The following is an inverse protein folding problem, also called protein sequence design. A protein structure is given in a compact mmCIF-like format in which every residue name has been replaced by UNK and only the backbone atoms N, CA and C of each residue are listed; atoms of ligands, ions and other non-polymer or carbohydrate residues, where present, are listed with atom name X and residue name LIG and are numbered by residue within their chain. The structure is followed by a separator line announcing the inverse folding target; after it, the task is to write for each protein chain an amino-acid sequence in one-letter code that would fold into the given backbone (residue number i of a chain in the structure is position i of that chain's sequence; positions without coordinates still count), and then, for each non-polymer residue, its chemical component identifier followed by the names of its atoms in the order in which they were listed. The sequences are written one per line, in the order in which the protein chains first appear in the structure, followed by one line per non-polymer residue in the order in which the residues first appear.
data_IF_834296176012
#
_entry.id   IF_834296176012
#
_cell.length_a   1.000
_cell.length_b   1.000
_cell.length_c   1.000
_cell.angle_alpha   90.00
_cell.angle_beta   90.00
_cell.angle_gamma   90.00
#
_symmetry.space_group_name_H-M   'P 1'
#
loop_
_entity.id
_entity.type
_entity.pdbx_description
1 polymer ?
#
# COMPACT_ATOMS: atom_id res chain seq x y z
N UNK A 1 -2.15 28.85 -17.07
CA UNK A 1 -1.77 28.56 -15.71
C UNK A 1 -1.08 29.01 -14.92
N UNK A 2 -1.65 29.55 -14.18
CA UNK A 2 -0.60 30.66 -13.01
C UNK A 2 0.46 29.76 -12.22
N UNK A 3 1.18 30.48 -11.45
CA UNK A 3 2.37 30.25 -10.84
C UNK A 3 1.60 29.02 -9.53
N UNK A 4 0.30 29.35 -9.01
CA UNK A 4 -0.14 29.25 -8.00
C UNK A 4 -0.86 27.77 -8.68
N UNK A 5 -1.38 27.74 -9.52
CA UNK A 5 -2.14 26.57 -10.16
C UNK A 5 -0.64 25.41 -10.11
N UNK A 6 -0.04 26.46 -10.94
CA UNK A 6 0.89 24.65 -11.51
C UNK A 6 1.83 24.33 -9.90
N UNK A 7 2.20 24.93 -9.24
CA UNK A 7 1.94 24.32 -7.66
C UNK A 7 1.01 23.39 -7.25
N UNK A 8 0.22 23.85 -7.27
CA UNK A 8 -0.84 23.30 -6.73
C UNK A 8 -1.14 21.84 -7.44
N UNK A 9 -1.36 21.69 -8.34
CA UNK A 9 -0.98 20.55 -9.68
C UNK A 9 -0.17 19.72 -9.54
N UNK A 10 0.78 20.45 -9.20
CA UNK A 10 2.10 19.60 -8.88
C UNK A 10 2.28 18.64 -7.59
N UNK A 11 1.90 19.66 -6.85
CA UNK A 11 1.13 18.71 -5.24
C UNK A 11 0.54 17.81 -5.34
N UNK A 12 -0.56 18.24 -5.83
CA UNK A 12 -1.90 17.06 -6.05
C UNK A 12 -1.30 15.70 -6.75
N UNK A 13 -0.29 16.43 -8.06
CA UNK A 13 0.22 14.46 -8.97
C UNK A 13 1.18 14.10 -7.53
N UNK A 14 1.81 14.80 -7.20
CA UNK A 14 2.77 14.28 -6.57
C UNK A 14 2.28 13.75 -5.19
N UNK A 15 1.32 13.84 -4.84
CA UNK A 15 0.53 13.23 -3.53
C UNK A 15 -0.23 12.08 -4.11
N UNK A 16 -1.22 11.91 -5.40
CA UNK A 16 -1.45 10.78 -5.93
C UNK A 16 0.03 10.05 -6.39
N UNK A 17 0.83 9.94 -6.93
CA UNK A 17 1.95 9.16 -7.03
C UNK A 17 2.40 8.74 -5.28
N UNK A 18 2.39 8.98 -4.28
CA UNK A 18 2.75 8.94 -3.09
C UNK A 18 1.72 7.48 -2.79
N UNK A 19 0.18 8.08 -3.09
CA UNK A 19 -1.01 7.23 -2.45
C UNK A 19 -0.87 6.15 -3.53
N UNK A 20 -0.29 5.84 -4.97
CA UNK A 20 -0.44 4.80 -5.80
C UNK A 20 0.88 3.60 -5.05
N UNK A 21 1.67 4.49 -4.68
CA UNK A 21 3.20 4.06 -4.40
C UNK A 21 2.38 2.92 -2.67
N UNK A 22 1.85 3.52 -1.83
CA UNK A 22 1.64 3.11 -0.92
C UNK A 22 0.12 1.80 -1.01
N UNK A 23 -0.65 2.13 -1.97
CA UNK A 23 -1.24 1.21 -2.43
C UNK A 23 -0.59 -0.25 -3.37
N UNK A 24 -0.01 0.13 -4.06
CA UNK A 24 1.11 -1.11 -4.44
C UNK A 24 2.07 -1.75 -3.10
N UNK A 25 2.59 -0.75 -2.34
CA UNK A 25 3.16 -1.74 -1.38
C UNK A 25 2.14 -2.78 -0.15
N UNK A 26 0.76 -2.26 -0.45
CA UNK A 26 0.22 -3.21 0.55
C UNK A 26 -0.28 -4.59 -0.48
N UNK A 27 0.04 -4.64 -1.43
CA UNK A 27 -0.41 -6.12 -1.98
C UNK A 27 1.29 -6.53 -2.23
N UNK A 28 2.13 -6.38 -1.86
CA UNK A 28 3.29 -7.24 -1.34
C UNK A 28 3.33 -7.90 0.13
N UNK A 29 3.24 -9.23 -0.33
CA UNK A 29 3.35 -9.85 0.98
C UNK A 29 4.25 -9.87 2.12
N UNK A 30 3.84 -9.89 3.10
CA UNK A 30 5.39 -9.79 4.42
C UNK A 30 4.66 -10.75 5.06
N UNK A 31 5.28 -11.12 5.96
CA UNK A 31 5.36 -12.42 7.07
C UNK A 31 4.52 -12.02 8.62
N UNK A 32 3.46 -10.72 8.30
CA UNK A 32 2.93 -10.38 9.26
C UNK A 32 1.26 -10.71 8.31
N UNK A 33 0.91 -11.22 9.52
CA UNK A 33 -0.86 -11.23 9.23
C UNK A 33 -1.79 -10.01 9.15
N UNK A 34 -2.60 -9.62 8.32
CA UNK A 34 -3.27 -8.40 8.00
C UNK A 34 -4.64 -9.22 7.66
N UNK A 35 -6.07 -8.75 8.23
CA UNK A 35 -7.02 -9.32 8.29
C UNK A 35 -7.66 -8.86 6.65
N UNK A 36 -6.90 -7.98 6.05
CA UNK A 36 -7.47 -7.79 4.81
C UNK A 36 -7.48 -8.41 3.68
N UNK A 37 -6.09 -9.42 4.12
CA UNK A 37 -6.10 -10.70 3.60
C UNK A 37 -7.31 -11.58 2.72
N UNK A 38 -8.28 -11.47 4.15
CA UNK A 38 -9.29 -12.42 3.71
C UNK A 38 -10.47 -11.70 2.76
N UNK A 39 -10.51 -10.40 2.61
CA UNK A 39 -11.26 -9.61 2.24
C UNK A 39 -11.71 -10.22 0.55
N UNK A 40 -10.95 -10.84 -0.31
CA UNK A 40 -11.25 -11.68 -1.37
C UNK A 40 -12.36 -12.91 -1.28
N UNK A 41 -11.98 -13.48 0.02
CA UNK A 41 -12.31 -14.63 0.41
C UNK A 41 -14.21 -14.83 0.29
N UNK A 42 -15.10 -15.40 -0.23
CA UNK A 42 -15.82 -15.52 -0.63
C UNK A 42 -16.81 -16.82 0.14
N UNK A 43 -17.90 -17.00 0.95
CA UNK A 43 -18.19 -17.74 1.53
C UNK A 43 -20.16 -18.67 0.82
N UNK A 44 -19.89 -19.72 1.02
CA UNK A 44 -21.17 -20.01 0.62
C UNK A 44 -22.37 -19.65 1.93
N UNK A 45 -23.35 -18.79 1.79
CA UNK A 45 -24.13 -18.72 2.82
C UNK A 45 -25.33 -18.45 2.26
N UNK A 46 -26.33 -20.05 2.83
CA UNK A 46 -27.52 -20.12 2.26
C UNK A 46 -27.49 -20.35 0.76
N UNK A 47 -26.80 -20.35 0.20
CA UNK A 47 -26.54 -20.61 -1.66
C UNK A 47 -25.95 -19.28 -2.59
N UNK A 48 -25.62 -18.10 -1.53
CA UNK A 48 -25.37 -17.07 -1.78
C UNK A 48 -23.96 -16.81 -1.39
N UNK A 49 -23.09 -16.65 -2.35
CA UNK A 49 -21.94 -16.21 -2.17
C UNK A 49 -21.26 -14.96 -1.63
N UNK A 50 -20.93 -15.10 -0.09
CA UNK A 50 -20.84 -13.20 0.44
C UNK A 50 -19.51 -13.70 0.85
N UNK A 51 -19.19 -11.98 1.35
CA UNK A 51 -17.73 -11.82 1.62
C UNK A 51 -17.73 -12.97 3.22
N UNK A 52 -16.26 -13.08 3.52
CA UNK A 52 -16.12 -13.97 4.85
C UNK A 52 -16.40 -12.90 5.82
N UNK A 53 -16.58 -11.41 5.71
CA UNK A 53 -16.59 -10.58 6.77
C UNK A 53 -18.27 -10.17 6.96
N UNK A 54 -18.67 -10.92 6.05
CA UNK A 54 -20.63 -11.09 6.56
C UNK A 54 -20.65 -12.13 7.56
N UNK A 55 -20.11 -12.88 7.60
CA UNK A 55 -20.35 -14.00 8.51
C UNK A 55 -19.61 -14.59 9.46
N UNK A 56 -18.28 -13.85 9.55
CA UNK A 56 -17.39 -13.69 10.56
C UNK A 56 -16.70 -12.91 10.95
N UNK A 57 -16.53 -12.64 12.27
CA UNK A 57 -15.52 -11.87 12.63
C UNK A 57 -13.83 -11.89 12.31
N UNK A 58 -13.19 -11.30 11.80
CA UNK A 58 -11.77 -11.42 11.16
C UNK A 58 -11.09 -10.19 12.11
N UNK A 59 -10.32 -10.89 12.88
CA UNK A 59 -9.60 -9.85 12.89
C UNK A 59 -7.94 -10.26 13.68
N UNK A 60 -6.94 -10.01 14.06
CA UNK A 60 -5.60 -10.69 14.48
C UNK A 60 -5.80 -11.28 15.87
N UNK A 61 -5.33 -12.24 15.62
CA UNK A 61 -4.70 -12.94 17.14
C UNK A 61 -3.20 -12.70 17.55
N UNK A 62 -2.34 -12.46 17.01
CA UNK A 62 -0.72 -12.61 16.90
C UNK A 62 -0.18 -11.43 15.76
N UNK A 63 0.88 -10.92 16.06
CA UNK A 63 1.42 -10.92 14.52
C UNK A 63 1.56 -11.57 12.96
N UNK A 64 1.73 -13.00 13.42
CA UNK A 64 1.23 -13.71 12.63
C UNK A 64 0.16 -14.68 11.86
N UNK A 65 -0.85 -14.59 12.81
CA UNK A 65 -2.26 -15.08 13.04
C UNK A 65 -3.21 -14.27 12.69
N UNK A 66 -3.81 -14.77 11.87
CA UNK A 66 -5.61 -14.45 12.21
C UNK A 66 -6.56 -14.75 11.95
N UNK A 67 -7.75 -14.03 12.73
CA UNK A 67 -8.89 -15.43 13.60
C UNK A 67 -9.59 -15.17 12.86
N UNK A 68 -10.71 -15.81 13.00
CA UNK A 68 -11.83 -16.11 11.99
C UNK A 68 -12.43 -16.60 13.30
N UNK A 69 -13.60 -16.01 13.60
CA UNK A 69 -14.94 -15.82 14.78
C UNK A 69 -16.14 -16.34 14.03
N UNK A 70 -16.77 -17.54 13.24
CA UNK A 70 -18.07 -17.02 12.74
C UNK A 70 -19.20 -17.07 13.74
N UNK A 71 -20.07 -16.15 13.28
CA UNK A 71 -21.47 -16.16 14.34
C UNK A 71 -22.24 -17.05 14.27
N UNK A 72 -22.35 -17.93 13.22
CA UNK A 72 -22.96 -19.06 13.35
C UNK A 72 -22.35 -20.61 13.57
N UNK A 73 -22.80 -21.13 14.73
CA UNK A 73 -22.51 -22.54 14.46
C UNK A 73 -22.78 -23.07 13.44
N UNK A 74 -21.94 -23.88 13.28
CA UNK A 74 -21.95 -24.85 11.30
C UNK A 74 -21.87 -23.78 10.03
N UNK A 75 -20.84 -22.84 10.52
CA UNK A 75 -20.39 -21.80 9.21
C UNK A 75 -19.32 -22.17 9.22
N UNK A 76 -18.65 -22.69 10.85
CA UNK A 76 -16.73 -22.78 10.51
C UNK A 76 -16.07 -23.89 9.95
N UNK A 77 -17.17 -24.60 9.60
CA UNK A 77 -16.74 -25.59 8.13
C UNK A 77 -16.61 -25.52 7.05
N UNK A 78 -17.86 -23.95 7.09
CA UNK A 78 -17.31 -23.86 5.37
C UNK A 78 -16.85 -22.58 5.17
N UNK A 79 -16.56 -22.05 5.74
CA UNK A 79 -15.72 -21.01 5.77
C UNK A 79 -13.90 -21.64 5.98
N UNK A 80 -13.60 -22.42 6.92
CA UNK A 80 -12.43 -23.06 6.99
C UNK A 80 -12.05 -23.71 5.48
N UNK A 81 -13.35 -24.32 4.50
CA UNK A 81 -12.80 -24.93 3.37
C UNK A 81 -12.37 -23.53 2.17
N UNK A 82 -13.05 -22.56 2.35
CA UNK A 82 -13.32 -21.71 1.99
C UNK A 82 -12.27 -20.73 2.13
N UNK A 83 -11.54 -20.63 2.85
CA UNK A 83 -10.43 -20.44 3.10
C UNK A 83 -8.82 -21.37 2.02
N UNK A 84 -9.04 -22.78 2.89
CA UNK A 84 -8.64 -23.31 2.11
C UNK A 84 -8.11 -23.31 0.53
N UNK A 85 -9.36 -23.64 -0.03
CA UNK A 85 -9.55 -23.59 -1.61
C UNK A 85 -9.32 -22.50 -2.11
N UNK A 86 -8.91 -21.24 -1.59
CA UNK A 86 -8.17 -19.56 -2.10
C UNK A 86 -6.82 -20.19 -2.48
N UNK A 87 -7.11 -18.95 -3.50
CA UNK A 87 -5.91 -18.90 -4.14
C UNK A 87 -4.77 -18.41 -2.87
N UNK A 88 -4.60 -18.35 -1.77
CA UNK A 88 -3.98 -17.40 -0.80
C UNK A 88 -2.97 -18.36 -0.21
N UNK A 89 -2.98 -19.84 -0.15
CA UNK A 89 -2.09 -21.12 0.01
C UNK A 89 -2.08 -20.82 1.63
N UNK A 90 -3.39 -20.24 2.14
CA UNK A 90 -3.70 -20.69 3.55
C UNK A 90 -3.76 -21.98 4.31
N UNK A 91 -3.46 -22.11 5.44
CA UNK A 91 -4.01 -23.47 6.07
C UNK A 91 -4.61 -23.25 7.65
N UNK A 92 -5.93 -22.61 7.33
CA UNK A 92 -7.13 -22.64 8.63
C UNK A 92 -6.92 -23.89 9.21
N UNK A 93 -7.21 -23.60 10.70
CA UNK A 93 -7.32 -24.73 11.56
C UNK A 93 -8.16 -24.55 12.62
N UNK A 94 -8.97 -25.46 12.96
CA UNK A 94 -10.52 -24.85 13.70
C UNK A 94 -9.89 -25.79 15.18
N UNK A 95 -10.21 -24.77 15.85
CA UNK A 95 -10.22 -24.52 17.13
C UNK A 95 -10.94 -24.51 17.93
N UNK A 96 -12.37 -24.97 19.01
CA UNK A 96 -13.51 -25.16 18.87
C UNK A 96 -14.14 -24.44 17.63
N UNK A 97 -14.84 -23.23 18.28
CA UNK A 97 -15.59 -22.13 17.65
C UNK A 97 -14.37 -21.02 16.96
N UNK A 98 -12.96 -21.11 17.10
CA UNK A 98 -12.17 -19.98 16.26
C UNK A 98 -11.16 -20.82 15.26
N UNK A 99 -11.10 -20.34 14.45
CA UNK A 99 -10.89 -20.73 13.00
C UNK A 99 -9.25 -19.79 13.07
N UNK A 100 -7.76 -20.02 13.21
CA UNK A 100 -6.58 -19.71 13.36
C UNK A 100 -6.40 -20.23 11.57
N UNK A 101 -5.78 -18.74 11.48
CA UNK A 101 -5.03 -18.49 10.17
C UNK A 101 -3.69 -18.08 9.94
N UNK A 102 -2.66 -19.11 10.71
CA UNK A 102 -1.64 -18.77 10.32
C UNK A 102 -0.76 -18.46 9.00
N UNK A 103 0.14 -17.05 8.97
CA UNK A 103 0.77 -17.28 7.94
C UNK A 103 2.01 -17.64 7.06
N UNK A 104 1.88 -18.31 6.37
CA UNK A 104 2.56 -18.98 5.76
C UNK A 104 4.67 -18.56 6.28
N UNK A 105 5.34 -19.20 6.90
CA UNK A 105 6.93 -18.56 6.77
C UNK A 105 7.49 -18.57 5.45
N UNK A 106 8.15 -17.11 5.25
CA UNK A 106 8.70 -16.92 4.69
C UNK A 106 10.33 -17.17 5.04
N UNK A 107 10.69 -17.93 3.33
CA UNK A 107 12.40 -18.27 3.40
C UNK A 107 12.97 -16.85 3.50
N UNK A 108 14.26 -16.82 4.16
CA UNK A 108 15.35 -15.76 3.65
C UNK A 108 15.31 -15.17 2.85
N UNK A 109 15.60 -15.95 0.72
CA UNK A 109 15.73 -15.57 0.46
C UNK A 109 14.06 -15.23 -0.60
N UNK A 110 13.59 -15.60 -0.07
CA UNK A 110 11.87 -14.38 -0.69
C UNK A 110 11.76 -13.45 0.16
N UNK A 111 12.37 -13.30 1.35
CA UNK A 111 12.11 -11.85 1.89
C UNK A 111 13.44 -10.90 1.23
N UNK A 112 14.74 -11.62 0.66
CA UNK A 112 15.50 -10.75 -0.21
C UNK A 112 14.97 -9.87 -1.03
N UNK A 113 14.25 -11.14 -2.05
CA UNK A 113 13.57 -10.90 -2.88
C UNK A 113 12.60 -9.27 -3.02
N UNK A 114 11.93 -9.74 -2.01
CA UNK A 114 10.65 -8.60 -1.73
C UNK A 114 11.48 -7.65 -1.15
N UNK A 115 12.26 -7.24 -0.54
CA UNK A 115 13.16 -6.24 0.04
C UNK A 115 13.56 -5.44 -1.25
N UNK A 116 14.42 -6.03 -2.60
CA UNK A 116 14.31 -5.48 -3.88
C UNK A 116 13.67 -4.99 -4.59
N UNK A 117 12.44 -5.98 -4.23
CA UNK A 117 11.11 -5.36 -5.24
C UNK A 117 10.53 -3.61 -4.25
N UNK A 118 10.44 -3.91 -2.90
CA UNK A 118 9.96 -2.63 -2.59
C UNK A 118 10.92 -1.67 -2.74
N UNK A 119 12.55 -1.67 -2.95
CA UNK A 119 13.52 -0.57 -3.31
C UNK A 119 12.90 -0.18 -4.19
N UNK A 120 12.71 -1.58 -5.41
CA UNK A 120 12.72 -0.84 -7.23
C UNK A 120 11.46 -0.24 -7.33
N UNK A 121 10.38 -0.21 -6.52
CA UNK A 121 9.29 0.33 -6.42
C UNK A 121 9.16 1.89 -5.93
N UNK A 122 10.28 1.83 -4.65
CA UNK A 122 10.32 2.95 -4.36
C UNK A 122 10.74 3.85 -5.13
N UNK A 123 12.43 3.65 -5.95
CA UNK A 123 12.36 3.96 -6.79
C UNK A 123 12.01 4.69 -7.96
N UNK A 124 10.98 3.92 -8.11
CA UNK A 124 10.08 4.40 -9.71
C UNK A 124 9.38 5.24 -9.21
N UNK A 125 8.82 5.62 -7.50
CA UNK A 125 8.11 6.86 -7.15
C UNK A 125 8.56 7.69 -6.92
N UNK A 126 9.89 7.64 -6.65
CA UNK A 126 10.44 8.94 -6.60
C UNK A 126 11.16 9.53 -7.96
N UNK A 127 11.37 8.49 -8.72
CA UNK A 127 11.46 9.66 -10.45
C UNK A 127 10.41 9.84 -10.68
N UNK A 128 9.33 9.81 -10.39
CA UNK A 128 7.61 10.14 -11.04
C UNK A 128 7.57 11.35 -10.55
N UNK A 129 7.92 11.57 -9.22
CA UNK A 129 7.91 12.47 -8.27
C UNK A 129 8.72 13.76 -8.79
N UNK A 130 9.77 13.30 -9.04
CA UNK A 130 11.31 14.29 -9.98
C UNK A 130 10.78 14.58 -11.23
N UNK A 131 10.28 13.44 -11.93
CA UNK A 131 9.63 14.39 -12.92
C UNK A 131 8.45 15.51 -12.95
N UNK A 132 7.57 15.40 -11.79
CA UNK A 132 6.53 16.44 -11.72
C UNK A 132 7.16 17.52 -11.27
N UNK A 133 8.29 17.28 -10.56
CA UNK A 133 9.15 18.50 -10.03
C UNK A 133 10.08 19.11 -11.52
N UNK A 134 9.80 18.47 -12.54
CA UNK A 134 10.83 19.31 -13.63
C UNK A 134 9.74 19.69 -14.38
N UNK A 135 8.66 18.98 -14.61
CA UNK A 135 7.55 19.72 -15.40
C UNK A 135 6.63 20.94 -14.97
N UNK A 136 6.76 21.08 -13.78
CA UNK A 136 6.52 22.02 -12.80
C UNK A 136 7.33 23.41 -12.91
N UNK A 137 9.20 23.07 -12.80
CA UNK A 137 9.87 24.33 -13.17
C UNK A 137 9.59 24.68 -14.48
N UNK A 138 9.72 23.77 -15.56
CA UNK A 138 9.76 24.53 -16.63
C UNK A 138 8.30 24.92 -17.12
N UNK A 139 7.28 24.56 -16.49
CA UNK A 139 5.90 25.46 -16.36
C UNK A 139 5.95 27.05 -16.16
N UNK A 140 6.71 26.77 -14.58
CA UNK A 140 7.14 28.19 -14.54
C UNK A 140 8.30 29.03 -15.14
N UNK A 141 8.89 28.55 -15.69
CA UNK A 141 10.09 28.96 -16.53
C UNK A 141 9.78 29.33 -18.38
N UNK A 142 8.61 28.76 -18.04
CA UNK A 142 7.59 29.19 -19.73
C UNK A 142 6.90 30.52 -19.37
N UNK A 143 6.12 30.83 -18.00
CA UNK A 143 5.52 32.09 -17.71
C UNK A 143 6.57 33.20 -17.33
N UNK A 144 8.03 32.74 -17.12
CA UNK A 144 9.20 33.78 -16.93
C UNK A 144 9.50 34.06 -18.51
N UNK A 145 9.54 33.21 -19.59
CA UNK A 145 9.91 33.78 -20.77
C UNK A 145 8.60 34.50 -21.63
N UNK A 146 7.24 34.31 -21.27
CA UNK A 146 6.65 34.84 -21.90
C UNK A 146 6.29 36.43 -20.93
N UNK A 147 6.72 36.75 -20.18
CA UNK A 147 6.62 37.75 -19.18
C UNK A 147 5.55 38.04 -18.31
N UNK A 148 5.26 36.57 -18.34
CA UNK A 148 3.82 36.94 -16.76
C UNK A 148 4.03 36.66 -15.65
N UNK A 149 5.70 36.45 -15.52
CA UNK A 149 6.24 36.00 -13.93
C UNK A 149 7.52 36.58 -14.32
N UNK A 150 8.04 37.42 -13.02
CA UNK A 150 9.53 37.59 -12.71
C UNK A 150 10.20 36.09 -12.75
N UNK A 151 11.68 36.62 -12.71
CA UNK A 151 12.58 35.90 -12.39
C UNK A 151 12.76 35.58 -10.70
N UNK A 152 12.39 36.73 -10.16
CA UNK A 152 12.13 36.36 -8.66
C UNK A 152 11.13 34.96 -8.19
N UNK A 153 9.71 35.78 -9.19
CA UNK A 153 8.75 34.41 -8.55
C UNK A 153 9.36 32.78 -9.15
N UNK A 154 10.05 32.98 -9.99
CA UNK A 154 10.44 31.72 -10.84
C UNK A 154 11.59 31.43 -9.53
N UNK A 155 12.37 31.85 -9.10
CA UNK A 155 14.00 31.38 -8.03
C UNK A 155 12.49 30.54 -6.79
N UNK A 156 11.94 31.67 -6.01
CA UNK A 156 11.20 31.52 -5.12
C UNK A 156 9.96 30.12 -5.86
N UNK A 157 9.37 29.81 -6.60
CA UNK A 157 8.66 28.94 -6.55
C UNK A 157 9.09 27.62 -7.24
N UNK A 158 10.62 27.66 -7.39
CA UNK A 158 11.43 26.29 -7.23
C UNK A 158 12.00 26.42 -6.63
N UNK A 159 12.27 27.36 -5.19
CA UNK A 159 12.65 26.61 -3.78
C UNK A 159 11.17 25.86 -2.86
N UNK A 160 10.17 26.61 -3.77
CA UNK A 160 8.59 25.68 -2.51
C UNK A 160 8.42 24.73 -3.43
N UNK A 161 8.83 24.57 -4.58
CA UNK A 161 8.31 23.17 -5.52
C UNK A 161 9.53 22.41 -4.65
N UNK A 162 10.97 22.47 -4.98
CA UNK A 162 11.43 21.38 -4.08
C UNK A 162 11.20 21.07 -2.77
N UNK A 163 11.12 22.00 -1.90
CA UNK A 163 10.45 21.61 -0.61
C UNK A 163 9.53 20.95 -0.64
N UNK A 164 8.58 20.96 -1.34
CA UNK A 164 7.22 19.82 -1.30
C UNK A 164 7.94 19.01 -1.81
N UNK A 165 8.66 18.34 -2.90
CA UNK A 165 9.31 17.39 -3.43
C UNK A 165 10.20 16.55 -2.70
N UNK A 166 11.12 17.67 -1.35
CA UNK A 166 11.78 16.93 -0.75
C UNK A 166 11.42 16.00 0.39
N UNK A 167 9.89 16.73 0.89
CA UNK A 167 8.70 15.75 1.68
C UNK A 167 8.71 14.68 1.28
N UNK A 168 8.01 13.91 0.05
CA UNK A 168 7.39 13.60 -0.67
C UNK A 168 8.64 12.69 -1.08
N UNK A 169 9.20 12.53 -1.35
CA UNK A 169 10.70 11.31 -1.33
C UNK A 169 10.72 10.63 0.09
N UNK A 170 11.22 11.49 0.82
CA UNK A 170 11.83 11.37 2.35
C UNK A 170 10.33 10.70 3.14
N UNK A 171 8.85 11.24 2.53
CA UNK A 171 7.45 9.72 2.93
C UNK A 171 7.89 8.53 1.61
N UNK A 172 8.28 8.31 0.76
CA UNK A 172 8.82 7.37 -0.06
C UNK A 172 9.85 6.77 0.73
N UNK A 173 10.73 7.08 0.99
CA UNK A 173 11.53 6.37 1.78
C UNK A 173 11.45 5.45 2.81
N UNK A 174 10.87 6.68 4.08
CA UNK A 174 10.15 6.51 5.00
C UNK A 174 8.88 5.02 5.10
N UNK A 175 7.93 4.76 4.30
CA UNK A 175 7.28 3.69 3.96
C UNK A 175 8.12 2.65 3.11
N UNK A 176 9.33 2.70 1.97
CA UNK A 176 10.49 1.51 1.86
C UNK A 176 11.19 0.94 3.07
N UNK A 177 11.34 1.67 3.98
CA UNK A 177 12.41 1.55 5.03
C UNK A 177 10.93 0.61 6.22
N UNK A 178 9.90 1.10 6.29
CA UNK A 178 8.83 0.27 7.36
C UNK A 178 8.35 -0.94 6.64
N UNK A 179 8.20 -0.92 5.44
CA UNK A 179 8.14 -2.31 4.64
C UNK A 179 8.75 -3.07 4.84
N UNK A 180 10.40 -2.59 4.77
CA UNK A 180 11.67 -3.58 4.83
C UNK A 180 11.37 -4.08 6.02
N UNK A 181 11.04 -3.54 6.82
CA UNK A 181 10.97 -4.11 8.52
C UNK A 181 9.78 -5.08 8.42
N UNK A 182 8.83 -4.98 8.00
CA UNK A 182 7.78 -5.43 8.00
C UNK A 182 7.85 -7.10 7.47
N UNK A 183 8.62 -6.78 6.12
CA UNK A 183 9.23 -8.10 5.49
C UNK A 183 10.48 -8.72 6.36
N UNK A 184 11.46 -8.57 6.94
CA UNK A 184 12.29 -8.87 7.71
C UNK A 184 11.88 -9.21 9.27
N UNK A 185 10.60 -8.88 9.64
CA UNK A 185 10.41 -9.11 10.84
C UNK A 185 9.49 -10.54 10.95
N UNK A 186 9.99 -11.44 12.02
CA UNK A 186 10.40 -12.89 11.99
C UNK A 186 9.13 -13.25 13.13
#
# INVERSE_FOLDING_TARGET
MSIVEIKQHADQKMQQSLDSFKNGLTKIRTGRANPGLLDTVHVDYYGAMVPISQVANVSLLDARTISVSPWEKGMGAKIEKAIRDSDLGLNPAAQGDLIRVPMPAMTEERRRELTKVVRAEGEHAKVAIRNLRRDANDGVKKLVKEKLASEDDERRSQEEIQKFTDRFIAEVDKLVAGKEQDIMAV
#
